data_IF_170545602017
#
_entry.id   IF_170545602017
#
_cell.length_a   1.000
_cell.length_b   1.000
_cell.length_c   1.000
_cell.angle_alpha   90.00
_cell.angle_beta   90.00
_cell.angle_gamma   90.00
#
_symmetry.space_group_name_H-M   'P 1'
#
loop_
_entity.id
_entity.type
_entity.pdbx_description
1 polymer ?
#
# COMPACT_ATOMS: atom_id res chain seq x y z
N UNK A 1 -11.94 9.48 3.25
CA UNK A 1 -10.69 8.84 3.64
C UNK A 1 -11.21 7.12 3.69
N UNK A 2 -11.93 7.18 4.87
CA UNK A 2 -12.20 5.39 5.46
C UNK A 2 -13.09 4.63 3.79
N UNK A 3 -13.79 5.83 2.84
CA UNK A 3 -14.62 4.69 1.68
C UNK A 3 -13.49 4.35 0.65
N UNK A 4 -11.94 4.91 0.73
CA UNK A 4 -10.47 4.38 -0.18
C UNK A 4 -9.99 3.11 1.12
N UNK A 5 -10.58 3.32 1.90
CA UNK A 5 -9.27 2.36 2.97
C UNK A 5 -10.59 1.11 2.58
N UNK A 6 -11.69 1.03 2.44
CA UNK A 6 -12.07 0.06 2.49
C UNK A 6 -12.37 -0.86 0.94
N UNK A 7 -12.41 0.21 -0.06
CA UNK A 7 -12.46 0.10 -1.39
C UNK A 7 -11.17 -0.89 -1.41
N UNK A 8 -9.83 -0.33 -0.90
CA UNK A 8 -8.79 -1.20 -1.18
C UNK A 8 -8.83 -2.55 -0.15
N UNK A 9 -9.26 -2.29 0.55
CA UNK A 9 -9.83 -3.93 1.44
C UNK A 9 -10.46 -4.57 1.19
N UNK A 10 -11.28 -4.16 0.27
CA UNK A 10 -12.28 -5.16 -0.54
C UNK A 10 -11.56 -5.81 -1.84
N UNK A 11 -10.68 -5.20 -2.95
CA UNK A 11 -9.88 -5.43 -4.11
C UNK A 11 -8.80 -6.32 -3.22
N UNK A 12 -8.28 -5.97 -1.96
CA UNK A 12 -6.94 -6.86 -1.75
C UNK A 12 -6.70 -7.54 -2.11
N UNK A 13 -8.04 -8.51 -2.13
CA UNK A 13 -7.96 -10.34 -2.59
C UNK A 13 -7.24 -10.55 -4.12
N UNK A 14 -8.00 -9.51 -5.27
CA UNK A 14 -7.30 -9.56 -6.63
C UNK A 14 -5.98 -9.12 -6.27
N UNK A 15 -5.83 -7.72 -6.21
CA UNK A 15 -4.55 -7.57 -5.93
C UNK A 15 -3.21 -9.06 -5.39
N UNK A 16 -4.03 -9.32 -4.06
CA UNK A 16 -3.19 -10.46 -4.24
C UNK A 16 -2.75 -11.33 -5.14
N UNK A 17 -3.78 -12.03 -5.95
CA UNK A 17 -3.77 -12.57 -7.23
C UNK A 17 -3.13 -12.45 -8.23
N UNK A 18 -2.56 -11.17 -8.61
CA UNK A 18 -2.04 -10.54 -9.34
C UNK A 18 -0.74 -10.72 -9.06
N UNK A 19 -0.36 -10.11 -7.94
CA UNK A 19 1.29 -10.70 -7.00
C UNK A 19 1.44 -11.83 -7.15
N UNK A 20 0.55 -12.75 -7.04
CA UNK A 20 0.53 -14.40 -7.31
C UNK A 20 1.47 -14.46 -8.63
N UNK A 21 0.68 -14.28 -9.61
CA UNK A 21 0.84 -14.65 -10.73
C UNK A 21 1.09 -13.09 -12.09
N UNK A 22 2.56 -12.68 -11.91
CA UNK A 22 2.38 -11.08 -12.06
C UNK A 22 2.50 -11.06 -13.73
N UNK A 23 1.52 -10.25 -14.07
CA UNK A 23 1.49 -10.20 -15.70
C UNK A 23 2.61 -9.62 -16.01
N UNK A 24 3.32 -9.69 -17.52
CA UNK A 24 3.69 -8.94 -17.82
C UNK A 24 4.42 -7.64 -17.97
N UNK A 25 5.24 -6.78 -17.69
CA UNK A 25 4.82 -5.57 -16.55
C UNK A 25 4.54 -5.06 -15.44
N UNK A 26 3.95 -5.65 -14.60
CA UNK A 26 3.63 -6.14 -13.45
C UNK A 26 4.41 -6.02 -12.49
N UNK A 27 4.83 -4.95 -11.69
CA UNK A 27 5.97 -4.47 -10.66
C UNK A 27 6.16 -3.86 -9.45
N UNK A 28 6.38 -3.96 -8.93
CA UNK A 28 6.64 -3.15 -7.80
C UNK A 28 5.48 -2.88 -6.72
N UNK A 29 5.28 -4.30 -6.33
CA UNK A 29 3.98 -4.11 -5.84
C UNK A 29 4.34 -4.12 -3.78
N UNK A 30 3.42 -2.78 -3.61
CA UNK A 30 3.43 -2.79 -1.76
C UNK A 30 2.19 -2.03 -1.26
N UNK A 31 2.09 -2.58 -0.37
CA UNK A 31 1.28 -2.38 0.51
C UNK A 31 1.22 -1.54 1.51
N UNK A 32 0.16 -0.71 2.26
CA UNK A 32 0.25 0.56 3.12
C UNK A 32 -0.69 -0.15 4.60
N UNK A 33 0.09 -0.14 5.81
CA UNK A 33 0.18 -0.85 6.84
C UNK A 33 -0.20 0.09 7.83
N UNK A 34 -1.26 0.37 8.45
CA UNK A 34 -1.65 1.09 9.78
C UNK A 34 -1.06 0.01 10.82
N UNK A 35 0.48 1.07 11.54
CA UNK A 35 1.27 1.00 12.72
C UNK A 35 0.71 1.67 13.78
N UNK A 36 0.06 1.65 14.58
CA UNK A 36 -0.86 2.77 16.05
C UNK A 36 -1.42 3.71 15.16
N UNK A 37 -0.76 4.85 15.41
CA UNK A 37 -0.86 6.07 14.89
C UNK A 37 -0.26 6.44 13.53
N UNK A 38 0.16 5.41 13.01
CA UNK A 38 1.13 5.41 11.36
C UNK A 38 0.34 4.88 10.18
N UNK A 39 0.27 5.52 9.22
CA UNK A 39 0.62 4.51 7.98
C UNK A 39 1.75 4.42 6.96
N UNK A 40 2.43 3.41 6.57
CA UNK A 40 3.18 3.34 6.15
C UNK A 40 3.34 2.09 4.90
N UNK A 41 4.18 2.50 4.30
CA UNK A 41 4.46 1.80 2.87
C UNK A 41 5.23 0.63 3.17
N UNK A 42 5.15 -0.50 2.64
CA UNK A 42 5.90 -1.74 2.98
C UNK A 42 6.11 -2.18 1.63
N UNK A 43 7.63 -2.82 1.19
CA UNK A 43 7.77 -2.97 0.51
C UNK A 43 9.17 -3.80 -0.04
N UNK A 44 9.97 -5.04 -0.24
CA UNK A 44 8.56 -5.70 -0.79
C UNK A 44 8.59 -6.43 0.45
N UNK A 45 7.33 -7.26 0.05
CA UNK A 45 6.30 -8.28 1.46
C UNK A 45 5.77 -9.73 0.50
N UNK A 46 5.52 -10.75 1.62
CA UNK A 46 5.09 -12.15 1.07
C UNK A 46 4.20 -12.14 2.25
N UNK A 47 3.21 -13.27 2.03
CA UNK A 47 2.52 -14.27 2.55
C UNK A 47 3.21 -14.93 3.93
N UNK A 48 2.56 -14.92 5.52
CA UNK A 48 3.55 -15.30 5.86
C UNK A 48 2.58 -16.47 6.55
N UNK A 49 2.52 -17.28 7.40
CA UNK A 49 1.82 -18.06 8.84
C UNK A 49 0.94 -16.81 9.55
N UNK A 50 -0.62 -16.79 9.69
CA UNK A 50 -1.09 -16.05 10.72
C UNK A 50 -0.19 -15.71 11.98
N UNK A 51 -0.53 -14.55 12.21
CA UNK A 51 -0.03 -13.46 13.18
C UNK A 51 -1.10 -14.10 14.59
N UNK A 52 -0.62 -14.64 15.48
CA UNK A 52 -1.43 -15.23 17.09
C UNK A 52 -2.53 -15.95 16.14
N UNK A 53 -2.19 -17.05 15.32
CA UNK A 53 -2.81 -18.08 14.93
C UNK A 53 -3.94 -17.97 14.22
N UNK A 54 -4.15 -16.15 13.63
CA UNK A 54 -5.41 -16.41 13.02
C UNK A 54 -5.22 -15.56 11.50
N UNK A 55 -6.17 -16.13 10.68
CA UNK A 55 -5.84 -15.77 9.15
C UNK A 55 -4.71 -15.67 8.30
N UNK A 56 -4.75 -14.73 7.64
CA UNK A 56 -3.37 -14.78 6.50
C UNK A 56 -2.15 -13.68 7.36
N UNK A 57 -0.77 -13.95 7.80
CA UNK A 57 0.11 -12.95 7.73
C UNK A 57 0.53 -12.70 6.44
N UNK A 58 1.46 -10.98 7.14
CA UNK A 58 2.07 -10.61 6.03
C UNK A 58 3.30 -10.41 7.13
N UNK A 59 4.54 -10.21 6.09
CA UNK A 59 6.20 -10.19 6.54
C UNK A 59 6.89 -9.14 5.22
N UNK A 60 7.54 -7.72 5.54
CA UNK A 60 7.75 -7.42 4.66
C UNK A 60 8.46 -6.10 5.10
N UNK A 61 9.08 -5.24 4.15
CA UNK A 61 9.82 -4.11 4.24
C UNK A 61 9.64 -2.91 4.49
N UNK A 62 9.86 -1.90 5.65
CA UNK A 62 9.43 -0.56 5.64
C UNK A 62 9.77 0.51 4.61
N UNK A 63 9.35 1.12 3.95
CA UNK A 63 9.55 2.08 2.92
C UNK A 63 9.36 3.38 3.08
N UNK A 64 8.97 3.81 4.46
CA UNK A 64 8.24 4.98 4.81
C UNK A 64 9.41 4.96 6.52
N UNK A 65 9.83 6.56 6.73
CA UNK A 65 10.21 6.91 7.86
C UNK A 65 9.08 7.24 8.96
N UNK A 66 9.16 6.45 10.10
CA UNK A 66 8.44 6.28 11.21
C UNK A 66 8.50 8.00 11.44
N UNK A 67 7.48 8.73 11.88
CA UNK A 67 7.68 9.82 13.32
C UNK A 67 7.39 9.52 14.38
N UNK A 68 6.56 8.74 14.66
CA UNK A 68 5.76 8.62 15.97
C UNK A 68 6.02 7.25 16.65
N UNK A 69 6.41 6.18 15.75
CA UNK A 69 7.26 5.58 16.68
C UNK A 69 8.57 4.85 16.64
N UNK A 70 9.28 4.94 17.72
CA UNK A 70 10.84 4.71 18.14
C UNK A 70 10.49 3.16 17.40
N UNK A 71 9.95 2.42 18.28
CA UNK A 71 10.12 0.90 17.60
C UNK A 71 10.61 1.02 16.02
N UNK A 72 10.00 1.20 15.30
CA UNK A 72 10.31 1.27 13.76
C UNK A 72 11.18 2.27 12.86
N UNK A 73 11.90 1.22 11.78
CA UNK A 73 12.50 2.38 11.35
C UNK A 73 12.58 1.43 9.20
N UNK A 74 13.18 3.07 8.63
CA UNK A 74 12.71 2.36 7.24
C UNK A 74 13.77 1.49 7.19
N UNK A 75 13.96 0.16 6.29
CA UNK A 75 14.50 -1.09 6.10
C UNK A 75 13.86 -1.93 6.89
N UNK A 76 13.81 -1.46 8.39
CA UNK A 76 13.09 -2.77 8.74
C UNK A 76 12.20 -3.67 8.77
N UNK A 77 12.64 -4.78 8.85
CA UNK A 77 11.17 -5.87 8.67
C UNK A 77 10.26 -5.80 10.01
N UNK A 78 9.18 -5.76 8.78
CA UNK A 78 8.05 -6.06 9.84
C UNK A 78 6.49 -7.51 9.78
N UNK A 79 6.11 -7.42 10.65
CA UNK A 79 5.38 -8.56 10.51
C UNK A 79 3.97 -7.59 10.80
N UNK A 80 2.78 -8.14 9.95
CA UNK A 80 1.18 -7.67 10.08
C UNK A 80 0.22 -8.55 9.83
N UNK A 81 -0.92 -8.23 10.50
CA UNK A 81 -2.02 -9.05 10.08
C UNK A 81 -3.42 -7.94 8.40
N UNK A 82 -3.54 -8.85 8.01
CA UNK A 82 -4.67 -8.45 6.79
C UNK A 82 -5.21 -7.32 7.25
N UNK A 83 -5.85 -7.46 8.43
CA UNK A 83 -7.03 -6.05 8.93
C UNK A 83 -6.03 -5.04 9.01
N UNK A 84 -4.80 -4.73 9.70
CA UNK A 84 -3.66 -3.99 9.32
C UNK A 84 -3.88 -3.03 7.75
N UNK A 85 -3.65 -3.88 6.72
CA UNK A 85 -3.57 -3.06 5.56
C UNK A 85 -4.80 -2.14 5.28
N UNK A 86 -4.27 -1.04 4.98
CA UNK A 86 -5.14 0.15 4.82
C UNK A 86 -5.02 0.30 3.16
N UNK A 87 -4.22 0.13 2.02
CA UNK A 87 -4.21 0.82 0.93
C UNK A 87 -3.41 -0.50 0.31
N UNK A 88 -2.93 -0.48 -0.82
CA UNK A 88 -2.01 -1.16 -1.79
C UNK A 88 -1.43 -0.48 -2.95
N UNK A 89 -0.41 -1.07 -3.61
CA UNK A 89 0.11 -0.28 -5.16
C UNK A 89 1.14 -1.26 -6.00
N UNK A 90 0.36 -1.26 -6.94
CA UNK A 90 1.67 -2.05 -8.31
C UNK A 90 1.79 -0.95 -9.25
N UNK A 91 3.01 -1.39 -10.12
CA UNK A 91 3.08 -0.50 -11.53
C UNK A 91 2.49 -1.56 -12.68
N UNK A 92 2.20 -1.65 -12.99
CA UNK A 92 1.48 -2.33 -14.76
C UNK A 92 1.89 -1.06 -15.65
N UNK A 93 2.93 -1.28 -16.50
CA UNK A 93 3.26 -0.49 -18.03
C UNK A 93 3.49 0.53 -17.82
N UNK A 94 4.53 1.05 -16.46
CA UNK A 94 5.08 1.99 -16.31
C UNK A 94 3.76 2.94 -15.21
N UNK A 95 2.71 2.53 -15.61
CA UNK A 95 1.17 3.19 -14.58
C UNK A 95 1.31 2.71 -13.33
N UNK A 96 0.50 3.43 -12.37
CA UNK A 96 0.65 3.02 -10.55
C UNK A 96 -1.02 2.74 -10.50
N UNK A 97 -1.52 1.42 -10.64
CA UNK A 97 -2.54 1.06 -9.65
C UNK A 97 -3.04 0.80 -8.08
N UNK A 98 -4.23 0.61 -7.92
CA UNK A 98 -3.87 0.71 -6.13
C UNK A 98 -4.26 2.35 -5.73
N UNK A 99 -3.43 2.62 -4.87
CA UNK A 99 -2.94 3.77 -4.10
C UNK A 99 -4.29 4.51 -3.57
N UNK A 100 -5.28 3.93 -3.50
CA UNK A 100 -6.74 4.72 -3.10
C UNK A 100 -6.33 6.15 -2.29
N UNK A 101 -5.76 5.55 -0.90
CA UNK A 101 -5.92 6.55 0.08
C UNK A 101 -5.11 8.14 -0.23
N UNK A 102 -3.67 7.54 -1.40
CA UNK A 102 -3.00 8.42 -1.95
C UNK A 102 -4.02 9.63 -2.95
N UNK A 103 -4.80 9.24 -4.04
CA UNK A 103 -5.63 9.62 -4.40
C UNK A 103 -6.64 10.33 -3.67
N UNK A 104 -7.21 9.99 -2.36
CA UNK A 104 -7.65 10.71 -2.26
C UNK A 104 -6.90 12.18 -0.67
N UNK A 105 -5.81 12.16 -0.90
CA UNK A 105 -4.87 13.01 -0.48
C UNK A 105 -4.77 14.25 -1.49
N UNK A 106 -4.17 13.91 -2.85
CA UNK A 106 -4.39 14.41 -4.06
C UNK A 106 -5.51 15.00 -4.30
N UNK A 107 -6.93 14.63 -3.98
CA UNK A 107 -8.38 15.44 -4.27
C UNK A 107 -8.21 16.44 -3.32
N UNK A 108 -7.45 16.95 -2.30
CA UNK A 108 -7.25 17.33 -1.20
C UNK A 108 -6.14 18.75 -1.29
N UNK A 109 -5.19 18.21 -2.06
CA UNK A 109 -4.52 19.35 -1.95
C UNK A 109 -4.98 20.48 -3.33
N UNK A 110 -3.87 21.40 -3.53
CA UNK A 110 -3.92 22.21 -4.45
C UNK A 110 -3.87 21.85 -6.15
N UNK A 111 -4.96 22.21 -7.21
CA UNK A 111 -4.61 21.00 -8.12
C UNK A 111 -3.24 21.53 -9.11
N UNK A 112 -2.43 22.78 -9.03
CA UNK A 112 -1.29 21.91 -9.64
C UNK A 112 -0.48 21.73 -8.77
N UNK A 113 -0.37 21.67 -7.42
CA UNK A 113 0.66 20.56 -6.56
C UNK A 113 -0.06 19.28 -6.63
N UNK A 114 -1.07 19.06 -6.53
CA UNK A 114 -1.97 17.57 -7.18
C UNK A 114 -1.58 16.82 -8.39
N UNK A 115 -1.31 17.75 -9.57
CA UNK A 115 -1.21 17.67 -11.15
C UNK A 115 0.09 17.13 -11.13
N UNK A 116 1.15 18.07 -10.60
CA UNK A 116 2.86 17.56 -10.47
C UNK A 116 2.69 16.30 -9.81
N UNK A 117 2.11 16.01 -9.22
CA UNK A 117 2.73 14.44 -8.13
C UNK A 117 1.54 13.49 -8.90
N UNK A 118 0.40 13.62 -9.36
CA UNK A 118 -0.13 12.78 -10.07
C UNK A 118 0.84 12.14 -11.52
N UNK A 119 1.55 12.95 -12.16
CA UNK A 119 2.35 12.90 -13.63
C UNK A 119 3.67 12.21 -12.87
N UNK A 120 4.04 12.60 -11.63
CA UNK A 120 5.33 12.16 -11.19
C UNK A 120 5.35 10.60 -10.61
N UNK A 121 4.47 10.36 -10.13
CA UNK A 121 3.93 9.02 -10.06
C UNK A 121 3.74 8.36 -10.58
N UNK A 122 2.73 9.12 -11.82
CA UNK A 122 1.94 8.39 -12.78
C UNK A 122 0.85 7.46 -12.90
N UNK A 123 0.21 8.43 -12.01
CA UNK A 123 -0.91 7.25 -10.76
C UNK A 123 -2.31 7.36 -11.30
N UNK A 124 -3.40 6.55 -11.61
CA UNK A 124 -4.09 6.21 -12.18
C UNK A 124 -4.82 5.95 -11.09
N UNK A 125 -5.88 7.36 -10.77
CA UNK A 125 -7.10 7.22 -9.73
C UNK A 125 -8.18 6.70 -10.58
N UNK A 126 -8.53 5.74 -10.16
CA UNK A 126 -9.92 5.42 -10.36
C UNK A 126 -11.02 5.88 -9.98
N UNK A 127 -11.88 6.19 -10.42
CA UNK A 127 -13.22 7.14 -10.46
C UNK A 127 -14.00 6.61 -8.99
#
# INVERSE_FOLDING_TARGET
MNQAIQKARDSLGAFMQIKENPKSGAERFELKVSFSRELMWVSPFRVSGGVNGKGDGFEGILKSAPQYSPTLAWGKQVSFSRDQIVDWGYTKDGKRHGHFTTCVLLARMKADEAAKIRKDMKLECAP
#
